data_IF_059243150736
#
_entry.id   IF_059243150736
#
_cell.length_a   1.000
_cell.length_b   1.000
_cell.length_c   1.000
_cell.angle_alpha   90.00
_cell.angle_beta   90.00
_cell.angle_gamma   90.00
#
_symmetry.space_group_name_H-M   'P 1'
#
loop_
_entity.id
_entity.type
_entity.pdbx_description
1 polymer ?
#
# COMPACT_ATOMS: atom_id res chain seq x y z
N UNK A 1 35.75 1.04 -12.84
CA UNK A 1 35.98 1.81 -11.76
C UNK A 1 35.12 3.45 -12.31
N UNK A 2 33.92 3.30 -11.50
CA UNK A 2 33.84 2.95 -10.41
C UNK A 2 32.09 3.52 -10.03
N UNK A 3 31.78 2.71 -9.42
CA UNK A 3 30.31 2.53 -9.42
C UNK A 3 29.93 3.19 -8.04
N UNK A 4 28.77 3.80 -8.59
CA UNK A 4 28.62 5.54 -7.54
C UNK A 4 27.53 4.45 -6.64
N UNK A 5 27.80 4.03 -5.70
CA UNK A 5 27.23 3.43 -4.38
C UNK A 5 26.48 4.52 -3.30
N UNK A 6 25.52 4.95 -4.41
CA UNK A 6 24.31 5.91 -3.49
C UNK A 6 24.20 5.43 -1.90
N UNK A 7 25.12 5.42 -0.88
CA UNK A 7 25.17 5.31 0.27
C UNK A 7 24.13 6.35 0.95
N UNK A 8 23.03 6.00 1.04
CA UNK A 8 21.46 6.45 1.71
C UNK A 8 21.98 7.51 2.93
N UNK A 9 22.31 8.75 3.02
CA UNK A 9 22.52 9.67 3.92
C UNK A 9 21.70 9.69 5.26
N UNK A 10 22.38 8.92 6.49
CA UNK A 10 21.62 8.96 7.39
C UNK A 10 20.54 10.23 7.82
N UNK A 11 19.61 9.57 8.43
CA UNK A 11 18.20 10.26 8.82
C UNK A 11 18.63 11.87 10.05
N UNK A 12 18.11 12.74 9.03
CA UNK A 12 17.89 13.66 9.74
C UNK A 12 17.02 13.24 10.70
N UNK A 13 17.48 13.59 12.15
CA UNK A 13 16.41 13.65 13.47
C UNK A 13 15.28 14.67 13.17
N UNK A 14 14.11 13.40 12.55
CA UNK A 14 12.84 14.30 11.96
C UNK A 14 11.79 14.72 13.53
N UNK A 15 11.73 15.34 13.86
CA UNK A 15 11.01 15.56 15.45
C UNK A 15 10.05 15.44 15.83
N UNK A 16 9.30 14.31 14.91
CA UNK A 16 8.18 13.75 15.27
C UNK A 16 8.53 12.15 16.16
N UNK A 17 7.71 12.14 17.14
CA UNK A 17 7.72 10.64 18.01
C UNK A 17 6.51 9.73 17.02
N UNK A 18 6.94 8.68 16.28
CA UNK A 18 6.02 7.79 16.03
C UNK A 18 6.71 6.16 16.57
N UNK A 19 5.53 5.80 16.91
CA UNK A 19 5.66 4.16 16.70
C UNK A 19 4.66 3.45 15.84
N UNK A 20 5.12 2.27 15.52
CA UNK A 20 4.57 1.42 15.14
C UNK A 20 4.22 -0.24 15.60
N UNK A 21 3.58 -1.21 14.96
CA UNK A 21 3.25 -2.34 15.08
C UNK A 21 3.34 -3.42 13.97
N UNK A 22 3.20 -4.64 13.45
CA UNK A 22 3.32 -5.32 12.66
C UNK A 22 1.67 -6.18 12.68
N UNK A 23 1.13 -5.52 13.52
CA UNK A 23 -0.57 -6.32 13.92
C UNK A 23 -0.04 -7.69 14.42
N UNK A 24 0.36 -7.98 14.88
CA UNK A 24 0.99 -9.51 15.26
C UNK A 24 0.19 -10.03 16.54
N UNK A 25 -0.28 -8.87 17.46
CA UNK A 25 -1.39 -9.44 18.34
C UNK A 25 -2.70 -8.72 18.66
N UNK A 26 -3.39 -9.08 19.02
CA UNK A 26 -4.83 -8.71 19.25
C UNK A 26 -4.80 -7.39 19.94
N UNK A 27 -4.49 -6.96 20.40
CA UNK A 27 -4.35 -6.02 21.20
C UNK A 27 -4.35 -4.79 20.40
N UNK A 28 -3.24 -4.53 19.81
CA UNK A 28 -2.62 -3.57 18.17
C UNK A 28 -4.08 -3.68 17.39
N UNK A 29 -4.56 -5.11 17.07
CA UNK A 29 -5.14 -5.05 16.05
C UNK A 29 -7.16 -4.74 16.18
N UNK A 30 -7.43 -5.03 17.51
CA UNK A 30 -8.52 -4.30 17.88
C UNK A 30 -8.20 -3.12 17.74
N UNK A 31 -7.24 -2.05 18.52
CA UNK A 31 -6.98 -0.82 18.29
C UNK A 31 -6.90 -0.22 16.87
N UNK A 32 -6.45 -0.85 16.03
CA UNK A 32 -6.06 -0.46 14.34
C UNK A 32 -7.64 -0.37 14.01
N UNK A 33 -7.97 -1.51 14.44
CA UNK A 33 -9.10 -1.98 13.48
C UNK A 33 -10.75 -0.97 14.70
N UNK A 34 -10.37 -0.48 15.25
CA UNK A 34 -11.37 0.48 15.95
C UNK A 34 -11.00 1.51 15.33
N UNK A 35 -9.91 2.59 15.15
CA UNK A 35 -9.71 3.42 14.36
C UNK A 35 -9.81 3.71 12.73
N UNK A 36 -9.46 2.22 12.72
CA UNK A 36 -9.84 2.66 10.82
C UNK A 36 -11.61 2.58 10.47
N UNK A 37 -12.53 1.98 11.34
CA UNK A 37 -13.89 1.71 11.22
C UNK A 37 -14.23 3.20 11.80
N UNK A 38 -13.62 3.77 12.50
CA UNK A 38 -14.18 5.33 12.82
C UNK A 38 -14.44 6.16 11.54
N UNK A 39 -13.76 5.69 10.73
CA UNK A 39 -13.66 6.76 9.02
C UNK A 39 -13.78 5.64 7.55
N UNK A 40 -13.48 4.89 7.79
CA UNK A 40 -14.18 3.83 6.68
C UNK A 40 -15.16 3.00 6.98
N UNK A 41 -15.39 2.42 6.01
CA UNK A 41 -16.48 1.30 5.71
C UNK A 41 -16.17 0.12 6.16
N UNK A 42 -16.92 -0.50 7.59
CA UNK A 42 -16.55 -1.32 8.18
C UNK A 42 -16.16 -3.17 7.70
N UNK A 43 -16.76 -3.44 6.68
CA UNK A 43 -16.56 -4.66 5.59
C UNK A 43 -15.39 -4.43 4.84
N UNK A 44 -15.17 -3.06 4.49
CA UNK A 44 -13.70 -2.80 4.22
C UNK A 44 -12.58 -3.07 5.07
N UNK A 45 -12.83 -2.23 5.91
CA UNK A 45 -11.99 -2.57 7.42
C UNK A 45 -11.89 -4.12 7.85
N UNK A 46 -12.76 -4.96 7.86
CA UNK A 46 -12.67 -6.45 8.08
C UNK A 46 -12.24 -6.97 6.72
N UNK A 47 -12.55 -6.89 6.17
CA UNK A 47 -11.71 -7.58 4.63
C UNK A 47 -10.21 -7.39 4.76
N UNK A 48 -10.05 -6.30 5.32
CA UNK A 48 -7.97 -5.74 5.55
C UNK A 48 -7.32 -6.71 6.39
N UNK A 49 -8.56 -6.66 7.59
CA UNK A 49 -7.71 -7.33 9.25
C UNK A 49 -7.69 -9.08 8.48
N UNK A 50 -8.80 -9.33 7.68
CA UNK A 50 -8.78 -10.73 7.05
C UNK A 50 -7.11 -11.35 6.30
N UNK A 51 -6.88 -10.46 5.38
CA UNK A 51 -5.38 -10.05 4.60
C UNK A 51 -4.46 -9.95 5.79
N UNK A 52 -4.70 -8.98 6.97
CA UNK A 52 -3.16 -9.04 8.02
C UNK A 52 -3.24 -10.96 8.73
N UNK A 53 -3.95 -11.16 9.05
CA UNK A 53 -4.77 -12.39 10.19
C UNK A 53 -3.59 -13.23 9.42
N UNK A 54 -4.25 -13.83 8.04
CA UNK A 54 -3.56 -14.39 7.07
C UNK A 54 -2.08 -14.38 6.87
N UNK A 55 -2.04 -13.04 6.58
CA UNK A 55 -0.15 -13.18 7.03
C UNK A 55 0.36 -13.16 7.88
N UNK A 56 -0.06 -12.95 9.17
CA UNK A 56 0.41 -12.82 10.73
C UNK A 56 0.78 -14.50 11.18
N UNK A 57 -0.70 -15.07 10.96
CA UNK A 57 -0.80 -16.23 11.03
C UNK A 57 0.35 -17.30 10.76
N UNK A 58 0.67 -17.06 9.31
CA UNK A 58 1.50 -17.65 8.42
C UNK A 58 3.42 -17.37 8.83
N UNK A 59 3.54 -15.65 8.79
CA UNK A 59 4.71 -15.74 9.48
C UNK A 59 5.20 -14.43 10.34
N UNK A 60 3.99 -14.30 11.37
CA UNK A 60 4.02 -13.35 12.77
C UNK A 60 5.51 -13.70 13.26
N UNK A 61 5.96 -15.10 13.31
CA UNK A 61 6.85 -15.89 14.37
C UNK A 61 8.28 -15.44 13.97
N UNK A 62 8.35 -14.40 12.45
CA UNK A 62 9.83 -14.48 12.30
C UNK A 62 9.77 -13.19 13.08
N UNK A 63 9.18 -12.24 14.11
CA UNK A 63 9.72 -11.60 14.58
C UNK A 63 9.11 -9.70 14.45
N UNK A 64 8.10 -10.05 13.83
CA UNK A 64 6.64 -9.23 13.61
C UNK A 64 6.28 -8.91 14.85
N UNK A 65 6.18 -7.13 14.90
CA UNK A 65 5.88 -6.40 16.05
C UNK A 65 4.27 -6.64 16.56
N UNK A 66 4.04 -7.29 17.61
CA UNK A 66 2.70 -7.37 18.54
C UNK A 66 2.34 -5.97 18.77
N UNK A 67 3.09 -5.30 19.90
CA UNK A 67 2.12 -3.94 20.20
C UNK A 67 3.03 -2.91 19.30
N UNK A 68 2.68 -1.52 19.80
CA UNK A 68 3.22 -0.60 19.52
C UNK A 68 4.48 -0.28 20.15
N UNK A 69 6.15 -0.29 19.42
CA UNK A 69 6.73 -0.16 19.56
C UNK A 69 7.46 1.01 18.98
N UNK A 70 8.23 2.08 19.89
CA UNK A 70 9.10 3.36 18.37
C UNK A 70 9.24 2.97 17.67
N UNK A 71 8.94 3.82 16.65
CA UNK A 71 9.51 3.98 14.87
C UNK A 71 11.17 3.40 15.03
N UNK A 72 11.78 2.21 14.43
CA UNK A 72 13.20 2.42 14.49
C UNK A 72 13.22 1.75 12.96
N UNK A 73 14.71 1.64 12.53
CA UNK A 73 14.69 1.18 11.00
C UNK A 73 14.75 -0.49 12.07
N UNK A 74 13.87 -1.69 11.17
CA UNK A 74 13.70 -2.37 11.47
C UNK A 74 13.97 -3.60 10.44
N UNK A 75 15.14 -4.50 10.34
CA UNK A 75 15.57 -5.45 9.47
C UNK A 75 14.40 -6.54 9.88
N UNK A 76 13.97 -7.06 8.90
CA UNK A 76 13.25 -8.58 8.43
C UNK A 76 13.74 -9.09 8.11
N UNK A 77 13.82 -10.82 8.65
CA UNK A 77 14.00 -12.10 8.01
C UNK A 77 13.34 -12.10 6.63
N UNK A 78 13.94 -11.76 5.29
CA UNK A 78 12.73 -11.48 4.47
C UNK A 78 12.95 -12.87 3.76
N UNK A 79 14.06 -13.56 3.81
CA UNK A 79 14.04 -15.63 3.30
C UNK A 79 13.52 -16.03 3.98
N UNK A 80 13.86 -15.98 5.49
CA UNK A 80 12.18 -16.85 6.14
C UNK A 80 11.54 -16.42 5.85
N UNK A 81 10.79 -15.17 5.86
CA UNK A 81 9.64 -14.90 5.71
C UNK A 81 8.59 -15.48 4.18
N UNK A 82 9.50 -15.40 2.88
CA UNK A 82 9.00 -15.58 1.76
C UNK A 82 9.16 -17.03 1.64
N UNK A 83 10.09 -18.06 2.63
CA UNK A 83 10.02 -19.34 2.77
C UNK A 83 8.77 -19.93 3.25
N UNK A 84 8.41 -19.28 4.47
CA UNK A 84 7.37 -19.88 5.31
C UNK A 84 6.16 -19.65 4.43
N UNK A 85 6.27 -18.42 3.51
CA UNK A 85 4.73 -17.88 2.85
C UNK A 85 4.54 -18.94 1.39
N UNK A 86 5.47 -19.29 1.39
CA UNK A 86 5.87 -19.89 -0.45
C UNK A 86 5.70 -21.44 0.27
N UNK A 87 5.73 -21.79 1.27
CA UNK A 87 5.66 -23.15 1.98
C UNK A 87 3.94 -23.14 1.82
N UNK A 88 3.32 -21.92 2.10
CA UNK A 88 1.43 -22.17 2.90
C UNK A 88 0.80 -21.83 1.27
N UNK A 89 1.22 -21.39 0.58
CA UNK A 89 0.76 -20.40 -0.22
C UNK A 89 0.86 -20.77 -1.77
N UNK A 90 2.14 -21.10 -2.11
CA UNK A 90 2.81 -21.86 -3.25
C UNK A 90 3.06 -20.43 -4.16
N UNK A 91 2.36 -20.52 -5.38
CA UNK A 91 2.86 -19.51 -6.13
C UNK A 91 1.99 -18.24 -6.71
N UNK A 92 1.10 -17.66 -5.19
CA UNK A 92 0.59 -16.84 -4.42
C UNK A 92 1.74 -16.10 -3.71
N UNK A 93 1.95 -14.94 -4.20
CA UNK A 93 2.97 -13.58 -3.71
C UNK A 93 2.33 -13.11 -2.84
N UNK A 94 1.40 -13.40 -2.24
CA UNK A 94 0.39 -12.04 -1.15
C UNK A 94 0.10 -11.10 -1.67
N UNK A 95 -0.48 -9.98 -1.18
CA UNK A 95 -0.72 -8.89 -1.23
C UNK A 95 -0.27 -8.14 -0.99
N UNK A 96 -0.02 -6.89 -2.24
CA UNK A 96 1.28 -5.62 -1.56
C UNK A 96 -0.01 -4.46 -1.59
N UNK A 97 0.99 -2.78 -1.38
CA UNK A 97 0.39 -2.00 -0.64
C UNK A 97 -0.34 -1.42 -1.61
N UNK A 98 -0.80 -1.59 -2.91
CA UNK A 98 -1.92 -1.13 -3.58
C UNK A 98 -3.19 -1.51 -3.23
N UNK A 99 -2.76 -2.89 -2.88
CA UNK A 99 -4.25 -3.80 -2.70
C UNK A 99 -4.75 -3.79 -1.81
N UNK A 100 -3.69 -3.60 -0.70
CA UNK A 100 -4.38 -3.35 0.60
C UNK A 100 -5.09 -2.08 1.10
N UNK A 101 -4.36 -1.04 0.13
CA UNK A 101 -4.88 0.12 -0.01
C UNK A 101 -6.26 0.48 -0.50
N UNK A 102 -6.19 -0.01 -1.27
CA UNK A 102 -7.88 -0.51 -1.87
C UNK A 102 -8.57 -1.06 -1.47
N UNK A 103 -8.60 -2.09 -0.64
CA UNK A 103 -8.82 -2.85 0.00
C UNK A 103 -10.28 -2.14 1.17
N UNK A 104 -9.00 -1.40 1.95
CA UNK A 104 -9.24 -0.23 2.70
C UNK A 104 -10.46 0.52 2.27
N UNK A 105 -10.13 1.14 1.19
CA UNK A 105 -10.57 2.03 0.50
C UNK A 105 -12.17 1.94 -0.67
N UNK A 106 -11.85 0.73 -0.52
CA UNK A 106 -13.20 0.64 -2.21
C UNK A 106 -14.55 0.80 -2.06
N UNK A 107 -15.07 1.25 -0.83
CA UNK A 107 -15.97 1.70 -0.55
C UNK A 107 -16.29 3.02 0.07
N UNK A 108 -15.25 3.28 -0.29
CA UNK A 108 -15.09 5.28 0.58
C UNK A 108 -14.53 5.90 -0.30
N UNK A 109 -14.25 5.43 -1.32
CA UNK A 109 -13.80 6.05 -2.92
C UNK A 109 -14.70 6.11 -3.88
N UNK A 110 -15.15 7.06 -4.62
CA UNK A 110 -16.04 7.01 -5.65
C UNK A 110 -14.70 6.54 -6.89
N UNK A 111 -14.73 5.43 -7.63
CA UNK A 111 -14.15 5.89 -9.00
C UNK A 111 -14.85 6.03 -10.35
N UNK A 112 -14.13 6.59 -11.25
CA UNK A 112 -15.22 7.34 -12.07
C UNK A 112 -14.96 6.69 -13.18
N UNK A 113 -15.75 6.24 -14.12
CA UNK A 113 -15.48 5.44 -15.50
C UNK A 113 -14.98 5.93 -16.53
N UNK A 114 -13.49 5.55 -16.23
CA UNK A 114 -12.47 6.19 -17.31
C UNK A 114 -11.65 4.71 -17.83
N UNK A 115 -11.43 4.59 -19.06
CA UNK A 115 -10.00 3.76 -19.46
C UNK A 115 -9.54 3.72 -18.87
N UNK A 116 -8.36 2.15 -18.69
CA UNK A 116 -7.88 1.77 -17.40
C UNK A 116 -6.39 1.65 -18.50
N UNK A 117 -5.51 1.96 -17.85
CA UNK A 117 -4.42 1.54 -18.26
C UNK A 117 -3.23 0.73 -17.25
N UNK A 118 -3.71 -0.71 -17.46
CA UNK A 118 -3.19 -1.37 -16.06
C UNK A 118 -2.07 -2.58 -16.62
N UNK A 119 -1.34 -1.72 -17.55
CA UNK A 119 0.10 -2.13 -17.98
C UNK A 119 0.96 -2.88 -16.78
N UNK A 120 1.27 -1.75 -15.90
CA UNK A 120 1.89 -1.82 -15.28
C UNK A 120 1.39 -2.64 -13.36
N UNK A 121 0.41 -3.09 -13.72
CA UNK A 121 -0.43 -3.80 -12.88
C UNK A 121 -0.38 -5.30 -12.72
N UNK A 122 0.54 -6.02 -13.92
CA UNK A 122 0.59 -7.46 -14.12
C UNK A 122 1.00 -8.47 -12.52
N UNK A 123 1.69 -7.68 -11.76
CA UNK A 123 2.05 -8.19 -10.43
C UNK A 123 0.92 -8.51 -9.42
N UNK A 124 0.02 -7.37 -9.44
CA UNK A 124 -1.02 -6.91 -8.90
C UNK A 124 -2.35 -8.11 -8.92
N UNK A 125 -2.58 -7.64 -10.71
CA UNK A 125 -3.68 -8.98 -11.63
C UNK A 125 -2.96 -9.73 -11.15
N UNK A 126 -2.01 -10.62 -11.13
CA UNK A 126 -1.72 -12.29 -10.61
C UNK A 126 -1.99 -12.32 -9.09
N UNK A 127 -1.81 -11.46 -8.42
CA UNK A 127 -1.91 -12.13 -6.78
C UNK A 127 -3.65 -11.86 -6.76
N UNK A 128 -4.30 -10.72 -7.28
CA UNK A 128 -5.97 -10.74 -7.47
C UNK A 128 -6.25 -11.68 -7.60
N UNK A 129 -6.04 -12.34 -8.93
CA UNK A 129 -6.71 -13.66 -9.34
C UNK A 129 -6.42 -14.69 -8.49
N UNK A 130 -5.24 -15.34 -8.63
CA UNK A 130 -4.58 -16.42 -7.64
C UNK A 130 -5.16 -16.20 -6.40
N UNK A 131 -5.09 -15.40 -5.64
CA UNK A 131 -5.72 -14.69 -4.13
C UNK A 131 -7.09 -15.08 -4.25
N UNK A 132 -7.85 -14.36 -5.26
CA UNK A 132 -9.39 -14.11 -5.43
C UNK A 132 -9.48 -13.47 -4.32
N UNK A 133 -8.66 -12.47 -4.34
CA UNK A 133 -9.19 -10.85 -3.45
C UNK A 133 -10.03 -10.44 -3.39
N UNK A 134 -10.08 -10.16 -5.05
CA UNK A 134 -11.32 -9.01 -5.35
C UNK A 134 -12.31 -9.65 -6.61
N UNK A 135 -13.66 -9.51 -6.35
CA UNK A 135 -14.64 -9.67 -7.43
C UNK A 135 -14.35 -8.83 -8.94
N UNK A 136 -15.09 -9.13 -9.51
CA UNK A 136 -14.56 -8.24 -11.15
C UNK A 136 -15.20 -7.11 -11.26
N UNK A 137 -15.86 -6.68 -10.40
CA UNK A 137 -16.26 -5.11 -10.23
C UNK A 137 -14.97 -4.00 -9.39
N UNK A 138 -14.59 -5.10 -8.19
CA UNK A 138 -13.85 -4.50 -7.59
C UNK A 138 -12.22 -4.53 -8.06
N UNK A 139 -12.07 -5.44 -9.02
CA UNK A 139 -10.69 -5.85 -9.67
C UNK A 139 -10.88 -4.57 -10.87
N UNK A 140 -11.87 -4.25 -11.73
CA UNK A 140 -12.05 -3.27 -12.74
C UNK A 140 -11.89 -1.62 -11.84
N UNK A 141 -12.32 -1.19 -11.06
CA UNK A 141 -12.34 -0.22 -9.85
C UNK A 141 -10.40 0.07 -9.71
N UNK A 142 -10.06 -1.07 -9.09
CA UNK A 142 -8.81 -1.56 -8.54
C UNK A 142 -7.77 -1.03 -10.00
N UNK A 143 -8.10 -1.54 -10.76
CA UNK A 143 -7.17 -1.40 -12.04
C UNK A 143 -7.43 0.18 -12.91
N UNK A 144 -8.02 0.93 -12.75
CA UNK A 144 -8.92 2.52 -13.23
C UNK A 144 -7.96 3.25 -12.11
N UNK A 145 -8.37 3.54 -10.27
CA UNK A 145 -7.28 3.43 -9.49
C UNK A 145 -6.08 3.62 -9.75
N UNK A 146 -5.55 2.47 -10.02
CA UNK A 146 -3.57 2.56 -10.30
C UNK A 146 -3.07 2.61 -11.20
N UNK A 147 -4.26 3.07 -12.72
CA UNK A 147 -3.45 2.72 -13.73
C UNK A 147 -2.68 3.96 -14.24
N UNK A 148 -1.32 3.85 -15.06
CA UNK A 148 -0.65 4.71 -15.34
C UNK A 148 -1.17 5.80 -16.21
N UNK A 149 -0.25 6.56 -16.30
CA UNK A 149 -1.02 8.22 -16.55
C UNK A 149 0.31 8.84 -17.62
N UNK A 150 0.14 8.86 -18.91
CA UNK A 150 0.97 9.30 -20.09
C UNK A 150 1.93 10.82 -19.40
N UNK A 151 3.28 10.90 -19.59
CA UNK A 151 3.55 12.35 -19.20
C UNK A 151 4.30 12.56 -20.31
N UNK A 152 5.27 13.19 -19.80
CA UNK A 152 6.12 13.72 -20.93
C UNK A 152 7.89 13.59 -20.20
N UNK A 153 8.51 13.32 -21.55
CA UNK A 153 9.92 13.20 -21.22
C UNK A 153 10.80 13.99 -20.55
N UNK A 154 10.13 14.18 -19.49
CA UNK A 154 11.36 14.97 -18.14
C UNK A 154 11.67 14.54 -16.88
N UNK A 155 12.24 15.46 -16.08
CA UNK A 155 12.02 14.86 -14.74
C UNK A 155 11.93 16.01 -13.81
N UNK A 156 10.99 17.39 -14.62
CA UNK A 156 10.75 18.12 -13.69
C UNK A 156 9.05 17.38 -13.21
N UNK A 157 9.58 17.04 -11.65
CA UNK A 157 8.34 17.00 -11.25
C UNK A 157 7.05 17.95 -10.65
N UNK A 158 6.80 18.87 -10.98
CA UNK A 158 5.64 20.38 -10.98
C UNK A 158 4.98 19.31 -11.97
N UNK A 159 5.56 19.03 -13.51
CA UNK A 159 4.97 18.64 -14.90
C UNK A 159 3.89 17.09 -14.50
N UNK A 160 4.91 16.14 -13.38
CA UNK A 160 4.49 15.31 -13.29
C UNK A 160 3.17 15.44 -12.59
N UNK A 161 3.63 16.33 -11.12
CA UNK A 161 2.45 16.75 -10.42
C UNK A 161 1.27 16.90 -10.72
N UNK A 162 1.48 18.35 -12.00
CA UNK A 162 -0.02 18.76 -12.43
C UNK A 162 -0.55 17.26 -13.30
N UNK A 163 -0.01 16.21 -13.75
CA UNK A 163 0.09 15.52 -14.87
C UNK A 163 -1.20 14.23 -13.24
N UNK A 164 -0.95 14.09 -12.47
CA UNK A 164 -1.16 13.16 -11.58
C UNK A 164 -2.58 13.89 -10.89
N UNK A 165 -2.24 15.18 -10.44
CA UNK A 165 -3.78 16.13 -9.86
C UNK A 165 -4.41 16.05 -10.40
N UNK A 166 -4.26 16.13 -12.33
CA UNK A 166 -5.72 15.90 -13.27
C UNK A 166 -6.38 14.88 -13.16
N UNK A 167 -5.24 13.90 -13.17
CA UNK A 167 -6.09 12.46 -12.90
C UNK A 167 -7.13 12.17 -11.76
N UNK A 168 -6.21 12.28 -10.82
CA UNK A 168 -7.29 12.22 -9.58
C UNK A 168 -8.04 13.01 -8.87
N UNK A 169 -8.40 14.46 -10.05
CA UNK A 169 -9.32 15.31 -9.19
C UNK A 169 -10.33 14.37 -10.08
N UNK A 170 -10.68 13.38 -10.44
CA UNK A 170 -11.49 12.84 -11.21
C UNK A 170 -12.66 11.72 -10.38
N UNK A 171 -11.75 11.19 -9.65
CA UNK A 171 -12.38 10.71 -8.22
C UNK A 171 -12.91 11.21 -7.30
N UNK A 172 -13.57 10.80 -6.20
CA UNK A 172 -13.94 11.07 -5.09
C UNK A 172 -13.81 10.63 -3.65
N UNK A 173 -12.30 11.07 -3.36
CA UNK A 173 -11.88 10.14 -2.10
C UNK A 173 -12.23 11.06 -0.85
N UNK A 174 -12.63 10.14 0.21
CA UNK A 174 -12.74 10.02 1.25
C UNK A 174 -12.37 11.29 1.97
N UNK A 175 -13.07 11.93 3.27
CA UNK A 175 -12.64 13.39 3.53
C UNK A 175 -11.68 13.04 4.89
N UNK A 176 -11.97 11.83 5.05
CA UNK A 176 -10.90 11.56 6.60
C UNK A 176 -10.25 10.57 6.20
N UNK A 177 -10.40 9.57 5.30
CA UNK A 177 -9.48 8.84 4.98
C UNK A 177 -8.49 9.09 3.66
N UNK A 178 -7.20 9.64 4.03
CA UNK A 178 -6.25 9.92 2.54
C UNK A 178 -5.81 8.71 2.15
N UNK A 179 -5.82 8.71 0.66
CA UNK A 179 -4.73 7.84 0.06
C UNK A 179 -3.48 8.34 -0.09
N UNK A 180 -2.44 8.31 0.85
CA UNK A 180 -0.88 8.71 0.25
C UNK A 180 -0.13 8.04 -0.60
N UNK A 181 0.61 8.63 -1.74
CA UNK A 181 0.71 7.64 -2.74
C UNK A 181 2.52 8.12 -2.97
N UNK A 182 3.29 7.70 -3.38
CA UNK A 182 4.43 7.88 -3.79
C UNK A 182 4.77 7.32 -5.98
N UNK A 183 4.37 8.87 -6.39
CA UNK A 183 4.62 8.45 -7.94
C UNK A 183 5.77 8.57 -8.48
N UNK A 184 5.91 7.43 -9.60
CA UNK A 184 7.43 7.04 -9.94
C UNK A 184 6.90 7.24 -11.57
N UNK A 185 7.87 7.78 -12.08
CA UNK A 185 7.64 7.72 -13.42
C UNK A 185 8.64 6.70 -14.34
N UNK A 186 8.36 6.12 -14.79
CA UNK A 186 8.61 4.84 -16.07
C UNK A 186 8.84 5.76 -17.63
N UNK A 187 10.29 5.53 -17.86
CA UNK A 187 10.58 5.95 -18.79
C UNK A 187 11.08 4.86 -20.14
N UNK A 188 11.01 3.35 -19.61
CA UNK A 188 11.40 2.68 -20.05
C UNK A 188 10.82 1.89 -21.24
N UNK A 189 9.74 2.18 -20.74
CA UNK A 189 8.16 1.46 -21.77
C UNK A 189 7.69 2.68 -22.17
N UNK A 190 7.77 4.05 -22.72
CA UNK A 190 7.28 5.14 -22.96
C UNK A 190 7.61 5.81 -22.03
N UNK A 191 6.70 7.10 -21.62
CA UNK A 191 6.41 8.25 -20.70
C UNK A 191 5.67 8.27 -20.29
N UNK A 192 5.55 7.36 -18.63
CA UNK A 192 4.22 7.10 -17.79
C UNK A 192 4.42 7.75 -16.31
N UNK A 193 3.56 8.13 -15.57
CA UNK A 193 3.43 8.35 -14.09
C UNK A 193 2.59 7.09 -13.34
N UNK A 194 3.34 6.85 -12.84
CA UNK A 194 1.91 5.10 -11.95
C UNK A 194 2.16 5.14 -10.45
N UNK A 195 1.79 4.78 -9.51
CA UNK A 195 1.74 4.59 -8.33
C UNK A 195 2.50 3.48 -7.77
N UNK A 196 4.16 3.89 -7.54
CA UNK A 196 4.74 2.90 -6.73
C UNK A 196 4.65 2.65 -5.49
N UNK A 197 4.18 3.53 -4.52
CA UNK A 197 3.78 2.85 -3.22
C UNK A 197 2.73 3.99 -2.80
N UNK A 198 2.21 3.40 -2.00
CA UNK A 198 1.14 3.88 -1.41
C UNK A 198 0.31 3.07 -0.06
N UNK A 199 -0.18 3.85 0.81
CA UNK A 199 -0.87 3.97 2.28
C UNK A 199 -2.27 4.49 2.57
N UNK A 200 -2.56 4.15 3.54
CA UNK A 200 -4.09 4.85 3.79
C UNK A 200 -3.74 5.69 5.14
N UNK A 201 -3.73 6.83 5.63
CA UNK A 201 -3.80 7.86 6.14
C UNK A 201 -5.09 8.07 6.97
N UNK A 202 -5.71 7.48 8.48
CA UNK A 202 -6.45 8.43 9.18
C UNK A 202 -6.44 9.00 9.84
N UNK A 203 -7.00 10.32 10.98
CA UNK A 203 -7.10 10.77 12.16
C UNK A 203 -6.96 9.49 13.07
N UNK A 204 -6.34 9.84 14.30
CA UNK A 204 -6.46 9.62 15.29
C UNK A 204 -6.83 10.54 16.80
N UNK A 205 -7.14 10.24 17.86
CA UNK A 205 -6.90 11.30 19.30
C UNK A 205 -5.94 12.40 19.18
N UNK A 206 -4.37 11.80 18.59
CA UNK A 206 -3.43 12.20 18.80
C UNK A 206 -2.59 12.31 17.53
N UNK A 207 -2.79 12.48 16.60
CA UNK A 207 -2.00 12.84 15.45
C UNK A 207 -3.12 11.93 14.47
N UNK A 208 -2.57 11.12 13.64
CA UNK A 208 -3.12 10.11 12.39
C UNK A 208 -2.08 8.40 12.94
N UNK A 209 -3.11 7.40 12.32
CA UNK A 209 -2.62 6.15 12.12
C UNK A 209 -2.27 6.39 10.48
N UNK A 210 -1.43 5.74 10.31
CA UNK A 210 -1.05 5.27 8.52
C UNK A 210 -0.54 3.50 8.50
N UNK A 211 -1.41 3.75 7.57
CA UNK A 211 -1.19 1.85 7.34
C UNK A 211 -0.96 1.74 6.05
N UNK A 212 0.13 1.07 6.02
CA UNK A 212 0.60 0.30 4.80
C UNK A 212 0.91 -0.64 4.76
N UNK A 213 1.03 -1.58 3.27
CA UNK A 213 1.80 -2.95 3.29
C UNK A 213 3.30 -2.73 2.95
N UNK A 214 4.14 -3.08 3.96
CA UNK A 214 5.56 -3.24 4.00
C UNK A 214 5.53 -4.29 3.03
N UNK A 215 6.67 -4.45 1.85
CA UNK A 215 6.24 -5.24 0.65
C UNK A 215 7.58 -6.00 1.42
N UNK A 216 7.62 -7.72 1.49
CA UNK A 216 8.73 -8.55 1.07
C UNK A 216 8.90 -9.02 0.32
N UNK A 217 8.06 -9.37 -0.69
CA UNK A 217 7.81 -10.11 -1.95
C UNK A 217 7.52 -9.53 -3.09
#
# INVERSE_FOLDING_TARGET
SEGTNQRQSSSAKVPWKASYTNLNNQVSTEEVKSLLSAHLDPNSVDAFFNLVNDYNTIVGSTGLSGDFTSFTHTEYDVEKISHLWNQKKGDFVGTNCRINSYCLLKNSVTIPKLEKNDQLLFLDNDAIDKGKVFDSQDKEEFDILFSRVPTEATTDVKVHAEKMETFFSQFQFNEKARMLSVVLHDNLDGEYLFVGHVGVLVPADDGFLFVEKLTFE
#
